data_IF_069538729457
#
_entry.id   IF_069538729457
#
_cell.length_a   1.000
_cell.length_b   1.000
_cell.length_c   1.000
_cell.angle_alpha   90.00
_cell.angle_beta   90.00
_cell.angle_gamma   90.00
#
_symmetry.space_group_name_H-M   'P 1'
#
loop_
_entity.id
_entity.type
_entity.pdbx_description
1 polymer ?
#
# COMPACT_ATOMS: atom_id res chain seq x y z
N UNK A 1 7.40 0.31 8.21
CA UNK A 1 5.81 0.05 7.29
C UNK A 1 5.27 0.79 6.36
N UNK A 2 5.06 0.22 5.35
CA UNK A 2 5.02 0.81 3.91
C UNK A 2 3.25 0.67 3.56
N UNK A 3 3.10 1.74 2.85
CA UNK A 3 1.54 1.83 2.05
C UNK A 3 1.93 2.15 0.46
N UNK A 4 1.47 2.46 -0.21
CA UNK A 4 1.48 2.44 -1.67
C UNK A 4 1.93 3.82 -1.95
N UNK A 5 1.92 4.97 -0.87
CA UNK A 5 2.71 6.18 -1.22
C UNK A 5 3.45 6.91 -0.38
N UNK A 6 3.34 5.89 0.83
CA UNK A 6 4.49 6.64 2.32
C UNK A 6 4.92 5.32 2.86
N UNK A 7 6.60 5.59 3.13
CA UNK A 7 7.07 4.70 4.52
C UNK A 7 6.61 5.19 5.56
N UNK A 8 6.25 4.39 6.76
CA UNK A 8 5.98 4.81 8.57
C UNK A 8 7.16 3.97 9.06
N UNK A 9 8.37 5.00 9.37
CA UNK A 9 9.27 4.54 9.74
C UNK A 9 9.10 5.26 10.90
N UNK A 10 10.42 5.43 12.14
CA UNK A 10 11.19 5.72 13.24
C UNK A 10 11.53 7.21 13.04
N UNK A 11 11.22 8.19 13.79
CA UNK A 11 11.90 9.68 13.31
C UNK A 11 13.37 9.49 13.54
N UNK A 12 14.26 9.94 13.03
CA UNK A 12 15.60 10.27 12.94
C UNK A 12 15.93 11.61 13.15
N UNK A 13 17.08 12.03 13.73
CA UNK A 13 17.97 13.39 14.00
C UNK A 13 17.91 14.17 12.96
N UNK A 14 18.08 13.50 11.61
CA UNK A 14 18.41 13.74 10.37
C UNK A 14 16.95 14.67 9.49
N UNK A 15 15.68 14.05 10.09
CA UNK A 15 14.45 14.60 10.07
C UNK A 15 14.73 15.79 10.59
N UNK A 16 15.01 16.52 11.21
CA UNK A 16 14.59 18.07 11.96
C UNK A 16 14.58 18.92 11.34
N UNK A 17 14.98 19.05 10.09
CA UNK A 17 14.94 19.82 8.84
C UNK A 17 13.11 20.00 8.38
N UNK A 18 12.73 18.78 8.05
CA UNK A 18 11.68 18.41 7.48
C UNK A 18 10.82 18.84 8.09
N UNK A 19 10.96 18.06 10.05
CA UNK A 19 9.82 18.34 10.71
C UNK A 19 9.65 19.85 11.26
N UNK A 20 10.78 20.88 11.06
CA UNK A 20 10.74 21.78 11.72
C UNK A 20 9.61 22.78 10.01
N UNK A 21 9.94 22.55 9.15
CA UNK A 21 9.23 22.83 7.52
C UNK A 21 8.13 22.67 7.74
N UNK A 22 7.70 21.81 8.28
CA UNK A 22 5.81 21.40 8.24
C UNK A 22 5.34 21.58 10.13
N UNK A 23 6.39 21.47 10.84
CA UNK A 23 5.82 21.74 12.40
C UNK A 23 5.87 23.09 12.72
N UNK A 24 6.77 23.87 12.09
CA UNK A 24 6.26 25.34 12.29
C UNK A 24 4.90 26.15 11.92
N UNK A 25 4.58 25.44 10.58
CA UNK A 25 3.30 26.05 10.25
C UNK A 25 1.88 26.41 11.24
N UNK A 26 1.63 27.47 11.90
CA UNK A 26 0.35 27.80 12.40
C UNK A 26 -0.92 27.06 12.30
N UNK A 27 -1.06 26.46 10.85
CA UNK A 27 -2.39 25.65 10.72
C UNK A 27 -2.14 24.22 10.77
N UNK A 28 -0.81 23.72 11.28
CA UNK A 28 -0.88 22.50 12.08
C UNK A 28 -0.56 21.98 13.23
N UNK A 29 -0.09 22.70 14.12
CA UNK A 29 0.33 22.41 15.22
C UNK A 29 -0.85 22.23 16.59
N UNK A 30 -1.70 24.21 16.08
CA UNK A 30 -2.49 24.75 17.12
C UNK A 30 -3.67 23.93 17.30
N UNK A 31 -4.09 23.84 16.03
CA UNK A 31 -5.26 23.12 16.07
C UNK A 31 -5.39 21.60 16.68
N UNK A 32 -4.25 21.04 16.20
CA UNK A 32 -3.89 19.57 17.20
C UNK A 32 -3.21 19.77 18.90
N UNK A 33 -3.38 21.13 19.05
CA UNK A 33 -2.94 21.32 20.74
C UNK A 33 -1.60 21.54 20.44
N UNK A 34 -0.74 21.78 19.80
CA UNK A 34 0.75 21.88 20.38
C UNK A 34 0.90 22.87 19.28
N UNK A 35 2.02 23.51 20.51
CA UNK A 35 2.46 24.99 19.63
C UNK A 35 3.96 24.49 18.49
N UNK A 36 3.27 25.56 17.34
CA UNK A 36 4.32 25.72 16.38
C UNK A 36 5.50 25.59 16.54
N UNK A 37 6.36 24.67 15.76
CA UNK A 37 8.15 24.82 16.20
C UNK A 37 8.84 25.65 15.92
N UNK A 38 9.84 26.19 16.65
CA UNK A 38 10.31 27.10 16.92
C UNK A 38 11.79 27.66 16.33
N UNK A 39 12.54 26.15 15.93
CA UNK A 39 13.74 25.96 15.20
C UNK A 39 13.75 24.61 14.61
N UNK A 40 14.86 24.25 13.72
CA UNK A 40 15.33 22.83 13.65
C UNK A 40 15.83 22.28 14.85
N UNK A 41 16.51 22.87 15.93
CA UNK A 41 16.90 22.51 17.15
C UNK A 41 15.65 21.84 17.91
N UNK A 42 14.90 22.67 18.20
CA UNK A 42 13.80 22.56 19.03
C UNK A 42 12.91 21.32 18.55
N UNK A 43 13.22 20.82 17.02
CA UNK A 43 12.34 20.18 16.31
C UNK A 43 13.44 19.00 16.57
N UNK A 44 14.31 18.93 16.41
CA UNK A 44 15.64 18.07 16.69
C UNK A 44 15.50 17.02 18.34
N UNK A 45 14.95 18.35 19.08
CA UNK A 45 14.71 17.89 20.49
C UNK A 45 13.50 17.37 20.71
N UNK A 46 12.57 17.37 19.68
CA UNK A 46 10.97 17.22 19.91
C UNK A 46 10.93 15.39 19.40
N UNK A 47 11.75 15.17 18.58
CA UNK A 47 12.08 13.76 17.96
C UNK A 47 12.71 13.28 19.36
N UNK A 48 14.06 13.22 19.59
CA UNK A 48 14.09 13.15 20.52
C UNK A 48 13.50 12.52 22.42
N UNK A 49 12.43 13.16 22.66
CA UNK A 49 11.78 13.57 23.58
C UNK A 49 10.31 13.14 23.52
N UNK A 50 9.40 13.41 22.77
CA UNK A 50 8.12 13.19 21.73
C UNK A 50 8.12 12.00 21.15
N UNK A 51 8.90 12.20 19.64
CA UNK A 51 8.26 10.96 18.66
C UNK A 51 9.77 10.24 18.56
N UNK A 52 10.37 9.63 19.88
CA UNK A 52 10.74 8.87 19.82
C UNK A 52 10.51 7.09 20.72
N UNK A 53 8.97 7.35 20.69
CA UNK A 53 8.49 6.43 20.68
C UNK A 53 8.56 5.13 20.14
N UNK A 54 8.53 4.28 20.67
CA UNK A 54 8.35 2.91 19.72
C UNK A 54 7.28 2.63 18.50
N UNK A 55 5.69 2.93 18.65
CA UNK A 55 4.97 3.15 18.04
C UNK A 55 4.84 4.53 17.22
N UNK A 56 5.79 5.25 17.29
CA UNK A 56 5.79 6.90 16.67
C UNK A 56 6.33 6.64 15.74
N UNK A 57 5.97 7.20 14.22
CA UNK A 57 5.95 7.27 12.96
C UNK A 57 6.42 8.23 12.46
N UNK A 58 7.76 8.78 11.82
CA UNK A 58 7.17 9.34 10.27
C UNK A 58 6.41 8.96 9.35
N UNK A 59 5.55 9.89 8.99
CA UNK A 59 5.04 9.33 7.52
C UNK A 59 5.61 10.06 6.42
N UNK A 60 6.98 9.62 5.83
CA UNK A 60 7.78 10.03 4.44
C UNK A 60 7.12 9.47 3.14
N UNK A 61 6.86 10.32 2.40
CA UNK A 61 6.64 10.25 1.02
C UNK A 61 7.42 9.78 0.02
N UNK A 62 7.23 8.36 -0.51
CA UNK A 62 7.92 7.43 -0.94
C UNK A 62 8.67 8.55 -2.26
N UNK A 63 8.02 8.98 -2.98
CA UNK A 63 8.18 10.26 -4.20
C UNK A 63 9.44 10.94 -3.83
N UNK A 64 9.61 11.52 -2.49
CA UNK A 64 10.59 12.62 -2.22
C UNK A 64 11.84 11.90 -1.64
N UNK A 65 11.28 11.15 -0.40
CA UNK A 65 12.00 10.46 0.55
C UNK A 65 11.88 11.33 1.46
N UNK A 66 11.39 12.30 1.72
CA UNK A 66 10.93 13.48 2.60
C UNK A 66 9.87 13.31 4.00
N UNK A 67 9.88 13.38 5.48
CA UNK A 67 9.40 13.04 6.37
C UNK A 67 7.88 14.70 6.25
N UNK A 68 6.76 14.07 5.86
CA UNK A 68 5.80 15.23 5.60
C UNK A 68 4.59 15.26 6.44
N UNK A 69 4.90 13.76 7.79
CA UNK A 69 3.93 14.36 9.06
C UNK A 69 4.14 13.11 9.88
N UNK A 70 3.32 12.99 10.91
CA UNK A 70 3.48 11.74 11.79
C UNK A 70 2.08 11.55 12.32
N UNK A 71 2.35 9.92 12.28
CA UNK A 71 1.39 9.17 13.02
C UNK A 71 1.63 7.78 14.19
N UNK A 72 1.12 7.70 15.41
CA UNK A 72 1.39 6.81 16.31
C UNK A 72 0.50 6.26 16.75
N UNK A 73 0.86 5.28 17.60
CA UNK A 73 -0.30 4.76 18.36
C UNK A 73 0.36 4.64 19.94
N UNK A 74 -0.55 5.11 20.94
CA UNK A 74 -0.92 5.83 22.34
C UNK A 74 -1.33 4.70 23.43
N UNK A 75 -0.45 4.52 24.58
CA UNK A 75 -1.34 3.29 25.35
C UNK A 75 -0.93 3.48 26.53
N UNK A 76 -1.63 3.57 28.13
CA UNK A 76 -1.88 3.79 29.20
C UNK A 76 -1.39 5.07 29.44
N UNK A 77 -1.05 5.26 30.06
CA UNK A 77 -0.59 7.26 30.50
C UNK A 77 -0.64 8.11 29.44
N UNK A 78 -0.45 7.41 28.13
CA UNK A 78 -0.42 8.55 27.47
C UNK A 78 -1.87 9.10 26.33
N UNK A 79 -2.91 8.28 26.92
CA UNK A 79 -3.94 7.86 26.69
C UNK A 79 -4.79 9.09 26.68
N UNK A 80 -5.76 10.16 26.29
CA UNK A 80 -6.47 11.26 26.05
C UNK A 80 -7.77 10.97 27.04
N UNK A 81 -8.54 10.17 27.01
CA UNK A 81 -9.58 9.81 27.55
C UNK A 81 -9.79 8.77 28.94
N UNK A 82 -9.92 8.90 29.94
CA UNK A 82 -10.02 7.71 30.88
C UNK A 82 -11.33 6.81 30.77
N UNK A 83 -11.88 6.95 29.27
CA UNK A 83 -12.88 6.00 29.16
C UNK A 83 -12.15 4.78 28.18
N UNK A 84 -11.08 4.70 28.14
CA UNK A 84 -10.29 3.32 27.08
C UNK A 84 -9.69 2.30 28.45
N UNK A 85 -9.66 1.48 27.48
CA UNK A 85 -9.94 0.30 28.68
C UNK A 85 -8.39 -0.30 28.46
N UNK A 86 -8.06 -1.29 28.96
CA UNK A 86 -7.58 -2.55 28.98
C UNK A 86 -7.41 -2.87 27.35
N UNK A 87 -6.27 -3.76 26.58
CA UNK A 87 -6.44 -3.92 25.34
C UNK A 87 -6.72 -2.81 24.08
N UNK A 88 -6.96 -1.73 24.59
CA UNK A 88 -7.52 -0.51 23.80
C UNK A 88 -6.26 0.68 23.74
N UNK A 89 -5.88 1.27 22.67
CA UNK A 89 -5.04 2.24 22.25
C UNK A 89 -5.96 3.88 21.44
N UNK A 90 -4.91 4.83 21.64
CA UNK A 90 -5.19 5.68 20.66
C UNK A 90 -4.46 6.23 19.82
N UNK A 91 -4.69 6.39 18.33
CA UNK A 91 -3.98 6.66 17.26
C UNK A 91 -4.16 8.50 17.44
N UNK A 92 -2.79 9.05 17.01
CA UNK A 92 -2.32 10.34 16.74
C UNK A 92 -1.91 10.94 15.66
N UNK A 93 -2.31 11.70 14.73
CA UNK A 93 -1.69 12.02 13.65
C UNK A 93 -1.54 13.82 13.11
N UNK A 94 -0.62 14.07 12.20
CA UNK A 94 -0.34 15.12 11.60
C UNK A 94 0.09 15.67 10.38
N UNK A 95 -0.16 16.38 9.66
CA UNK A 95 0.57 16.12 7.91
C UNK A 95 0.74 17.71 7.52
N UNK A 96 1.49 17.42 7.03
CA UNK A 96 1.89 19.04 6.24
C UNK A 96 1.35 19.57 5.46
N UNK A 97 1.22 20.95 5.59
CA UNK A 97 -0.20 21.33 4.55
C UNK A 97 -0.63 21.49 2.96
N UNK A 98 0.65 21.48 2.75
CA UNK A 98 0.85 21.23 1.16
C UNK A 98 0.46 19.93 0.59
N UNK A 99 0.65 19.05 1.54
CA UNK A 99 -0.51 17.32 1.37
C UNK A 99 -1.55 17.42 2.31
N UNK A 100 -2.17 17.85 2.30
CA UNK A 100 -3.70 18.26 3.13
C UNK A 100 -4.60 17.77 1.36
N UNK A 101 -6.02 17.01 1.88
CA UNK A 101 -6.66 16.81 0.86
C UNK A 101 -6.21 15.40 -0.24
N UNK A 102 -5.01 15.01 0.08
CA UNK A 102 -4.68 14.51 -0.86
C UNK A 102 -4.55 12.69 -0.26
N UNK A 103 -5.41 12.45 0.57
CA UNK A 103 -5.38 11.10 1.00
C UNK A 103 -4.73 10.23 1.51
N UNK A 104 -3.29 11.32 1.94
CA UNK A 104 -2.23 10.50 2.66
C UNK A 104 -2.82 10.00 4.15
N UNK A 105 -3.51 11.09 4.67
CA UNK A 105 -3.68 10.56 5.98
C UNK A 105 -4.59 9.55 6.13
N UNK A 106 -5.71 9.51 5.79
CA UNK A 106 -6.49 7.85 5.57
C UNK A 106 -5.85 6.86 5.23
N UNK A 107 -4.54 6.75 4.12
CA UNK A 107 -3.95 5.75 3.51
C UNK A 107 -2.86 5.22 5.00
N UNK A 108 -2.11 6.12 5.34
CA UNK A 108 -1.60 5.95 6.84
C UNK A 108 -2.32 5.54 8.10
N UNK A 109 -3.40 6.29 8.21
CA UNK A 109 -4.10 5.57 9.05
C UNK A 109 -4.92 3.98 9.22
N UNK A 110 -5.09 3.63 7.68
CA UNK A 110 -5.16 2.65 7.73
C UNK A 110 -4.27 0.84 7.64
N UNK A 111 -3.23 1.54 7.40
CA UNK A 111 -2.03 0.75 8.08
C UNK A 111 -1.88 0.76 9.33
N UNK A 112 -2.02 1.65 9.89
CA UNK A 112 -2.03 1.42 11.67
C UNK A 112 -3.05 1.10 12.04
N UNK A 113 -4.22 0.88 11.74
CA UNK A 113 -5.23 0.35 12.35
C UNK A 113 -5.33 -1.53 11.63
N UNK A 114 -3.91 -1.52 10.64
CA UNK A 114 -4.01 -2.80 10.32
C UNK A 114 -3.23 -3.30 11.65
N UNK A 115 -2.15 -2.61 11.68
CA UNK A 115 -0.88 -3.14 13.06
C UNK A 115 -1.63 -3.47 14.06
N UNK A 116 -2.88 -2.25 14.43
CA UNK A 116 -3.61 -2.16 15.91
C UNK A 116 -4.50 -3.50 15.68
N UNK A 117 -4.76 -3.78 14.82
CA UNK A 117 -5.90 -4.97 15.13
C UNK A 117 -5.17 -6.42 14.64
N UNK A 118 -4.22 -6.47 13.48
CA UNK A 118 -3.84 -7.61 12.87
C UNK A 118 -2.45 -8.19 13.50
N UNK A 119 -1.86 -7.23 14.07
CA UNK A 119 -0.27 -7.56 14.57
C UNK A 119 -0.32 -7.46 16.22
N UNK A 120 -1.20 -6.46 16.52
CA UNK A 120 -0.64 -5.93 17.63
C UNK A 120 -2.54 -6.43 18.41
N UNK A 121 -3.20 -7.43 17.92
CA UNK A 121 -4.55 -7.57 18.58
C UNK A 121 -5.37 -7.03 19.51
N UNK A 122 -5.58 -5.19 19.29
CA UNK A 122 -6.24 -4.30 20.35
C UNK A 122 -7.68 -4.95 19.47
N UNK A 123 -8.53 -4.74 21.07
CA UNK A 123 -9.83 -4.66 20.95
C UNK A 123 -10.55 -3.51 20.01
N UNK A 124 -10.39 -2.66 20.26
CA UNK A 124 -10.40 -1.08 19.53
C UNK A 124 -9.50 -0.11 19.76
N UNK A 125 -9.35 0.50 19.06
CA UNK A 125 -8.56 2.06 18.32
C UNK A 125 -9.12 3.20 18.97
N UNK A 126 -8.94 4.33 19.31
CA UNK A 126 -9.26 5.29 19.62
C UNK A 126 -8.42 6.77 18.84
N UNK A 127 -9.78 7.68 18.41
CA UNK A 127 -9.01 8.80 18.01
C UNK A 127 -9.71 9.96 18.41
N UNK A 128 -9.24 10.87 18.72
CA UNK A 128 -9.73 12.59 19.41
C UNK A 128 -9.41 13.61 18.64
N UNK A 129 -10.18 14.20 18.17
CA UNK A 129 -9.99 15.66 17.48
C UNK A 129 -10.51 17.14 18.73
N UNK A 130 -10.43 17.97 18.38
CA UNK A 130 -10.81 19.19 19.20
C UNK A 130 -11.85 19.74 18.34
N UNK A 131 -12.65 20.11 18.99
CA UNK A 131 -13.58 21.32 18.65
C UNK A 131 -13.54 22.32 17.34
N UNK A 132 -14.18 22.01 15.96
CA UNK A 132 -13.59 22.80 14.86
C UNK A 132 -12.47 22.22 14.13
N UNK A 133 -11.67 21.19 14.61
CA UNK A 133 -10.78 20.18 13.44
C UNK A 133 -11.30 19.56 12.96
N UNK A 134 -12.28 19.73 11.78
CA UNK A 134 -13.38 19.42 10.96
C UNK A 134 -12.23 18.49 9.66
N UNK A 135 -11.05 18.62 9.45
CA UNK A 135 -10.24 17.60 8.88
C UNK A 135 -9.94 16.20 9.50
N UNK A 136 -9.57 16.62 10.50
CA UNK A 136 -9.26 14.92 11.72
C UNK A 136 -10.66 14.60 11.39
N UNK A 137 -11.57 14.84 12.27
CA UNK A 137 -12.54 14.45 12.00
C UNK A 137 -13.59 13.42 10.46
N UNK A 138 -12.92 14.02 9.46
CA UNK A 138 -13.15 13.53 8.25
C UNK A 138 -12.50 12.23 7.83
N UNK A 139 -10.68 12.14 8.15
CA UNK A 139 -9.98 11.33 8.16
C UNK A 139 -10.79 10.20 9.31
N UNK A 140 -11.28 10.18 10.36
CA UNK A 140 -11.61 9.00 11.29
C UNK A 140 -12.97 8.76 10.48
N UNK A 141 -13.73 8.95 10.05
CA UNK A 141 -14.98 8.88 9.47
C UNK A 141 -14.80 7.83 8.22
N UNK A 142 -13.87 8.25 6.96
CA UNK A 142 -13.46 7.50 6.15
C UNK A 142 -12.56 6.49 6.81
N UNK A 143 -12.08 6.38 7.86
CA UNK A 143 -11.44 5.50 7.96
C UNK A 143 -12.39 4.02 9.11
N UNK A 144 -13.58 4.47 9.02
CA UNK A 144 -14.95 3.51 9.77
C UNK A 144 -14.52 4.21 11.95
N UNK A 145 -14.19 5.26 11.92
CA UNK A 145 -14.48 5.60 13.28
C UNK A 145 -15.75 5.91 13.18
N UNK A 146 -16.45 5.72 14.64
CA UNK A 146 -17.79 6.09 15.17
C UNK A 146 -18.05 6.64 16.31
N UNK A 147 -18.37 8.32 16.15
CA UNK A 147 -18.67 8.87 17.05
C UNK A 147 -18.80 8.47 18.68
N UNK A 148 -18.21 8.26 19.63
CA UNK A 148 -18.32 7.75 20.87
C UNK A 148 -18.80 8.62 21.95
N UNK A 149 -18.26 9.80 22.57
CA UNK A 149 -18.38 10.87 23.18
C UNK A 149 -17.70 11.96 23.27
N UNK A 150 -17.89 13.31 24.10
CA UNK A 150 -17.21 14.58 23.88
C UNK A 150 -16.78 14.70 25.34
N UNK A 151 -15.81 15.16 25.50
CA UNK A 151 -15.54 15.70 26.73
C UNK A 151 -14.85 17.40 26.71
N UNK A 152 -15.75 18.02 27.91
CA UNK A 152 -15.31 19.35 28.17
C UNK A 152 -15.00 19.65 28.91
N UNK A 153 -14.08 20.88 28.63
CA UNK A 153 -13.31 21.52 29.58
C UNK A 153 -11.98 21.24 30.22
N UNK A 154 -11.23 20.58 28.99
CA UNK A 154 -9.84 19.68 28.38
C UNK A 154 -8.61 20.89 28.65
N UNK A 155 -7.82 20.99 29.58
CA UNK A 155 -6.45 21.57 29.46
C UNK A 155 -5.94 21.13 28.35
N UNK A 156 -5.64 21.89 27.55
CA UNK A 156 -4.68 21.92 26.14
C UNK A 156 -3.13 22.00 26.56
N UNK A 157 -2.05 21.15 25.97
CA UNK A 157 -0.84 21.82 25.84
C UNK A 157 -0.69 23.67 25.78
N UNK A 158 -1.49 24.38 25.01
CA UNK A 158 -1.61 25.13 24.85
C UNK A 158 -1.98 26.11 26.21
N UNK A 159 -2.44 26.00 26.91
CA UNK A 159 -2.70 26.33 28.15
C UNK A 159 -4.51 27.17 27.97
N UNK A 160 -4.76 26.68 26.71
CA UNK A 160 -6.46 27.14 27.16
C UNK A 160 -7.26 25.53 27.17
N UNK A 161 -8.55 25.87 27.35
CA UNK A 161 -9.44 25.24 27.76
C UNK A 161 -10.37 24.53 26.33
N UNK A 162 -10.15 23.18 25.99
CA UNK A 162 -10.99 22.88 24.61
C UNK A 162 -12.09 22.15 24.96
N UNK A 163 -12.57 21.53 23.75
CA UNK A 163 -13.56 20.55 23.99
C UNK A 163 -13.14 19.70 23.30
N UNK A 164 -12.75 18.10 23.40
CA UNK A 164 -12.60 17.24 22.66
C UNK A 164 -13.74 15.87 22.77
N UNK A 165 -13.62 15.69 21.18
CA UNK A 165 -14.54 14.68 20.26
C UNK A 165 -13.92 13.43 20.54
N UNK A 166 -14.12 12.36 20.95
CA UNK A 166 -13.62 11.44 20.58
C UNK A 166 -14.31 9.87 19.66
N UNK A 167 -13.71 9.67 18.90
CA UNK A 167 -14.25 8.35 17.82
C UNK A 167 -13.83 6.95 18.07
N UNK A 168 -14.32 6.21 18.18
CA UNK A 168 -14.25 4.42 18.18
C UNK A 168 -13.99 3.48 17.16
N UNK A 169 -13.34 3.25 16.59
CA UNK A 169 -13.47 2.02 15.85
C UNK A 169 -12.65 0.43 16.57
N UNK A 170 -14.01 -0.80 16.82
CA UNK A 170 -13.42 -1.92 17.59
C UNK A 170 -13.09 -2.96 16.15
N UNK A 171 -12.38 -3.85 16.54
CA UNK A 171 -11.79 -4.88 15.83
C UNK A 171 -13.08 -5.83 14.90
N UNK A 172 -14.21 -6.07 15.70
CA UNK A 172 -15.18 -6.46 15.15
C UNK A 172 -15.39 -6.00 13.80
N UNK A 173 -15.88 -4.66 13.99
CA UNK A 173 -16.52 -3.35 12.78
C UNK A 173 -15.19 -3.90 12.00
N UNK A 174 -13.83 -3.36 12.17
CA UNK A 174 -12.73 -3.69 11.15
C UNK A 174 -12.50 -4.34 10.35
N UNK A 175 -13.22 -6.04 10.86
CA UNK A 175 -13.14 -7.40 10.00
C UNK A 175 -14.61 -7.36 9.18
N UNK A 176 -14.98 -6.56 10.34
CA UNK A 176 -16.62 -6.26 9.20
C UNK A 176 -16.09 -5.89 8.08
N UNK A 177 -15.92 -4.71 7.92
CA UNK A 177 -15.93 -3.63 7.20
C UNK A 177 -14.67 -3.80 5.75
N UNK A 178 -13.38 -4.87 5.89
CA UNK A 178 -12.73 -5.80 4.89
C UNK A 178 -13.71 -6.26 4.36
N UNK A 179 -14.00 -7.52 5.48
CA UNK A 179 -15.04 -8.52 5.03
C UNK A 179 -16.08 -8.19 3.50
N UNK A 180 -16.73 -7.05 4.06
CA UNK A 180 -17.83 -6.20 3.21
C UNK A 180 -16.87 -5.90 1.83
N UNK A 181 -15.99 -5.02 1.91
CA UNK A 181 -15.01 -4.96 0.84
C UNK A 181 -14.49 -5.82 -0.03
N UNK A 182 -14.32 -7.09 0.68
CA UNK A 182 -13.65 -8.28 0.18
C UNK A 182 -15.57 -8.97 -0.93
N UNK A 183 -16.41 -9.06 0.21
CA UNK A 183 -17.47 -9.59 -0.56
C UNK A 183 -18.03 -8.94 -1.95
N UNK A 184 -17.60 -7.49 -2.07
CA UNK A 184 -17.82 -6.29 -2.88
C UNK A 184 -16.94 -6.81 -4.25
N UNK A 185 -16.26 -7.12 -3.64
CA UNK A 185 -14.94 -7.13 -4.76
C UNK A 185 -15.04 -8.36 -5.82
N UNK A 186 -15.57 -8.18 -6.94
CA UNK A 186 -16.26 -9.28 -7.94
C UNK A 186 -14.73 -8.88 -9.06
N UNK A 187 -13.88 -9.80 -9.22
CA UNK A 187 -12.62 -9.86 -10.23
C UNK A 187 -13.46 -9.71 -11.70
N UNK A 188 -14.43 -10.64 -11.74
CA UNK A 188 -15.05 -10.91 -13.20
C UNK A 188 -15.96 -9.95 -13.55
N UNK A 189 -16.45 -9.18 -12.96
CA UNK A 189 -17.40 -7.83 -12.94
C UNK A 189 -16.75 -7.10 -13.35
N UNK A 190 -15.12 -6.37 -12.58
CA UNK A 190 -14.06 -5.56 -12.77
C UNK A 190 -13.63 -5.85 -13.50
N UNK A 191 -13.44 -7.27 -14.49
CA UNK A 191 -11.99 -7.31 -16.00
C UNK A 191 -13.53 -7.17 -16.77
N UNK A 192 -15.42 -7.12 -16.47
CA UNK A 192 -15.83 -7.14 -17.54
C UNK A 192 -16.10 -5.82 -18.21
N UNK A 193 -15.89 -4.71 -16.90
CA UNK A 193 -15.83 -3.51 -17.22
C UNK A 193 -14.39 -2.99 -17.58
N UNK A 194 -13.54 -3.64 -17.49
CA UNK A 194 -12.15 -2.82 -17.72
C UNK A 194 -11.74 -3.63 -19.13
N UNK A 195 -11.86 -4.92 -19.89
CA UNK A 195 -12.24 -4.93 -21.24
C UNK A 195 -13.39 -4.40 -22.09
N UNK A 196 -14.23 -3.57 -21.57
CA UNK A 196 -15.20 -2.28 -22.29
C UNK A 196 -14.34 -1.59 -22.29
N UNK A 197 -13.72 -1.01 -21.17
CA UNK A 197 -12.72 0.50 -21.32
C UNK A 197 -11.48 0.01 -22.51
N UNK A 198 -10.98 -0.96 -22.42
CA UNK A 198 -9.86 -1.33 -23.42
C UNK A 198 -10.51 -1.09 -25.11
N UNK A 199 -11.60 -2.01 -24.66
CA UNK A 199 -12.28 -2.32 -26.23
C UNK A 199 -12.69 -1.19 -26.30
N UNK A 200 -12.99 -0.03 -25.67
CA UNK A 200 -13.28 1.41 -26.54
C UNK A 200 -11.96 2.27 -26.53
N UNK A 201 -11.03 2.03 -25.99
CA UNK A 201 -9.72 2.64 -26.10
C UNK A 201 -9.38 2.15 -27.50
N UNK A 202 -9.10 0.94 -27.67
CA UNK A 202 -8.03 0.25 -28.62
C UNK A 202 -8.71 -0.28 -29.59
N UNK A 203 -10.10 -0.48 -29.79
CA UNK A 203 -10.84 -1.10 -30.99
C UNK A 203 -10.37 -2.62 -31.51
N UNK A 204 -10.41 -2.86 -32.36
CA UNK A 204 -9.52 -4.24 -33.22
C UNK A 204 -8.14 -4.23 -33.14
N UNK A 205 -7.35 -3.26 -32.58
CA UNK A 205 -6.10 -3.37 -31.73
C UNK A 205 -5.75 -3.75 -30.67
N UNK A 206 -6.78 -4.17 -30.16
CA UNK A 206 -6.53 -5.19 -28.85
C UNK A 206 -6.92 -6.65 -28.90
N UNK A 207 -5.68 -7.71 -28.85
CA UNK A 207 -5.45 -8.22 -29.70
C UNK A 207 -5.36 -9.54 -28.05
N UNK A 208 -5.16 -9.29 -27.20
CA UNK A 208 -5.08 -10.04 -25.82
C UNK A 208 -5.55 -9.20 -24.62
N UNK A 209 -6.17 -9.96 -23.98
CA UNK A 209 -6.15 -9.08 -21.95
C UNK A 209 -6.37 -10.95 -21.33
N UNK A 210 -5.36 -11.02 -20.52
CA UNK A 210 -5.31 -11.66 -19.51
C UNK A 210 -4.86 -11.46 -17.85
N UNK A 211 -5.82 -12.34 -17.30
CA UNK A 211 -5.33 -12.00 -15.70
C UNK A 211 -4.20 -12.90 -15.13
N UNK A 212 -2.93 -12.27 -14.59
CA UNK A 212 -2.30 -12.85 -13.83
C UNK A 212 -2.22 -12.92 -12.36
N UNK A 213 -1.11 -13.19 -11.79
CA UNK A 213 -0.49 -12.84 -10.26
C UNK A 213 -1.92 -13.77 -9.11
N UNK A 214 -1.75 -13.37 -8.25
CA UNK A 214 -2.48 -14.06 -7.18
C UNK A 214 -4.54 -14.49 -8.03
N UNK A 215 -4.62 -13.10 -8.25
CA UNK A 215 -6.50 -12.91 -8.73
C UNK A 215 -6.54 -14.06 -10.42
N UNK A 216 -5.40 -14.31 -10.74
CA UNK A 216 -4.99 -15.35 -12.24
C UNK A 216 -5.38 -16.42 -11.06
N UNK A 217 -4.84 -16.85 -10.17
CA UNK A 217 -4.97 -18.27 -9.61
C UNK A 217 -5.85 -18.29 -8.54
N UNK A 218 -6.96 -17.32 -8.02
CA UNK A 218 -7.73 -17.57 -7.36
C UNK A 218 -7.12 -17.18 -5.84
N UNK A 219 -6.01 -16.86 -5.09
CA UNK A 219 -5.26 -16.61 -4.21
C UNK A 219 -5.48 -15.27 -3.71
N UNK A 220 -6.36 -14.07 -4.80
CA UNK A 220 -6.03 -12.93 -4.17
C UNK A 220 -6.93 -12.67 -2.75
N UNK A 221 -6.35 -11.55 -2.32
CA UNK A 221 -7.02 -10.94 -1.03
C UNK A 221 -7.12 -9.51 -1.24
N UNK A 222 -7.75 -8.63 -0.50
CA UNK A 222 -8.15 -7.32 -0.80
C UNK A 222 -6.84 -6.43 -0.85
N UNK A 223 -5.73 -6.64 -0.51
CA UNK A 223 -4.27 -5.73 -0.92
C UNK A 223 -4.00 -6.28 -2.17
N UNK A 224 -4.09 -7.42 -2.64
CA UNK A 224 -3.56 -8.00 -3.83
C UNK A 224 -3.54 -6.98 -5.05
N UNK A 225 -2.48 -7.49 -5.79
CA UNK A 225 -2.34 -6.52 -7.40
C UNK A 225 -3.16 -7.28 -8.04
N UNK A 226 -3.80 -5.94 -9.17
CA UNK A 226 -4.75 -7.12 -9.99
C UNK A 226 -3.40 -6.63 -11.49
N UNK A 227 -3.18 -8.36 -11.49
CA UNK A 227 -1.80 -8.24 -12.45
C UNK A 227 -2.20 -8.48 -13.68
N UNK A 228 -2.86 -7.20 -14.56
CA UNK A 228 -3.35 -7.96 -16.25
C UNK A 228 -2.27 -8.00 -17.41
N UNK A 229 -2.44 -8.10 -18.24
CA UNK A 229 -1.66 -8.60 -19.28
C UNK A 229 -2.60 -8.12 -20.08
N UNK A 230 -1.75 -7.11 -20.98
CA UNK A 230 -3.05 -6.44 -22.66
C UNK A 230 -1.69 -6.53 -23.58
N UNK A 231 -2.24 -6.86 -24.87
CA UNK A 231 -1.24 -7.09 -26.02
C UNK A 231 -1.92 -6.64 -26.98
N UNK A 232 -1.50 -5.35 -27.97
CA UNK A 232 -1.93 -4.60 -28.77
C UNK A 232 -0.99 -5.40 -30.48
N UNK A 233 -2.28 -5.15 -31.44
CA UNK A 233 -1.14 -4.90 -32.72
C UNK A 233 -0.06 -4.31 -32.14
N UNK A 234 0.34 -3.38 -32.12
CA UNK A 234 1.14 -2.31 -32.22
C UNK A 234 1.60 -1.10 -30.92
N UNK A 235 2.41 -1.10 -29.83
CA UNK A 235 2.17 -0.36 -28.98
C UNK A 235 3.14 0.97 -29.19
N UNK A 236 2.54 2.13 -29.25
CA UNK A 236 3.63 3.47 -29.08
C UNK A 236 3.55 4.24 -27.74
N UNK A 237 4.23 4.89 -27.06
CA UNK A 237 4.29 6.21 -26.63
C UNK A 237 2.62 6.66 -26.41
N UNK A 238 2.28 6.71 -27.27
CA UNK A 238 0.91 7.59 -27.02
C UNK A 238 -0.33 6.17 -26.69
N UNK A 239 -0.35 5.13 -27.04
CA UNK A 239 -0.86 4.31 -26.35
C UNK A 239 -1.00 3.79 -25.12
N UNK A 240 0.69 3.98 -24.86
CA UNK A 240 0.95 4.34 -23.00
C UNK A 240 0.25 5.24 -22.18
N UNK A 241 0.22 6.51 -23.04
CA UNK A 241 -0.32 7.39 -22.40
C UNK A 241 -1.99 7.70 -22.30
N UNK A 242 -2.57 6.98 -23.20
CA UNK A 242 -4.39 6.95 -23.59
C UNK A 242 -4.34 5.83 -22.46
N UNK A 243 -3.39 4.45 -22.32
CA UNK A 243 -3.50 3.82 -21.05
C UNK A 243 -3.57 4.21 -19.60
N UNK A 244 -2.50 4.92 -19.22
CA UNK A 244 -2.31 5.27 -18.29
C UNK A 244 -3.37 6.49 -17.69
N UNK A 245 -4.26 6.96 -18.72
CA UNK A 245 -4.96 7.94 -18.19
C UNK A 245 -6.11 7.23 -18.24
N UNK A 246 -6.41 6.13 -18.90
CA UNK A 246 -7.49 4.96 -18.22
C UNK A 246 -7.29 4.27 -17.23
N UNK A 247 -6.40 3.93 -16.86
CA UNK A 247 -5.61 3.69 -15.64
C UNK A 247 -6.34 4.63 -14.43
N UNK A 248 -5.81 5.76 -14.26
CA UNK A 248 -5.88 6.74 -13.62
C UNK A 248 -7.39 7.32 -12.90
N UNK A 249 -8.36 6.87 -14.25
CA UNK A 249 -9.58 6.94 -13.63
C UNK A 249 -10.19 6.05 -12.92
N UNK A 250 -9.62 4.64 -12.81
CA UNK A 250 -9.84 3.75 -11.81
C UNK A 250 -9.92 3.63 -10.66
N UNK A 251 -10.77 3.35 -10.16
CA UNK A 251 -11.11 3.43 -8.35
C UNK A 251 -9.70 2.68 -7.91
N UNK A 252 -9.46 1.52 -8.57
CA UNK A 252 -8.69 0.69 -8.42
C UNK A 252 -6.91 1.06 -8.77
N UNK A 253 -7.02 2.11 -9.64
CA UNK A 253 -5.38 2.59 -9.90
C UNK A 253 -4.45 2.09 -9.69
N UNK A 254 -4.75 1.89 -8.00
CA UNK A 254 -3.10 2.01 -7.21
C UNK A 254 -2.74 0.66 -7.03
N UNK A 255 -4.02 -0.65 -7.65
CA UNK A 255 -3.90 -2.28 -7.42
C UNK A 255 -3.52 -2.77 -8.68
N UNK A 256 -4.06 -1.60 -9.95
CA UNK A 256 -3.47 -2.40 -10.93
C UNK A 256 -1.93 -2.27 -11.69
N UNK A 257 -1.47 -3.41 -11.80
CA UNK A 257 -0.45 -3.59 -12.38
C UNK A 257 -0.13 -4.37 -13.75
N UNK A 258 0.68 -4.19 -13.80
CA UNK A 258 0.74 -5.65 -15.37
C UNK A 258 1.61 -5.20 -16.40
N UNK A 259 1.49 -6.11 -17.47
CA UNK A 259 2.42 -6.10 -18.78
C UNK A 259 1.63 -5.51 -19.97
N UNK A 260 1.74 -4.31 -20.80
CA UNK A 260 1.64 -3.80 -22.21
C UNK A 260 2.38 -4.08 -23.04
N UNK A 261 2.13 -4.60 -24.06
CA UNK A 261 2.98 -4.78 -25.19
C UNK A 261 2.52 -4.64 -26.14
N UNK A 262 2.84 -4.33 -27.39
CA UNK A 262 2.78 -4.93 -28.88
C UNK A 262 2.89 -6.37 -29.11
N UNK A 263 2.83 -6.77 -30.46
CA UNK A 263 2.66 -8.50 -30.59
C UNK A 263 4.37 -8.51 -31.10
N UNK A 264 4.69 -7.68 -31.83
CA UNK A 264 6.41 -7.63 -32.11
C UNK A 264 7.41 -7.66 -30.43
N UNK A 265 7.13 -7.05 -30.07
CA UNK A 265 7.70 -7.06 -28.58
C UNK A 265 7.07 -7.57 -27.63
N UNK A 266 5.96 -8.50 -27.90
CA UNK A 266 5.82 -9.91 -26.89
C UNK A 266 6.28 -10.77 -27.74
N UNK A 267 6.50 -11.43 -29.12
CA UNK A 267 7.25 -12.14 -30.33
C UNK A 267 9.01 -11.94 -29.93
N UNK A 268 9.64 -10.66 -29.59
CA UNK A 268 10.88 -10.39 -29.40
C UNK A 268 11.48 -10.76 -28.07
N UNK A 269 10.30 -11.52 -26.88
CA UNK A 269 10.74 -10.91 -25.70
C UNK A 269 11.61 -12.16 -25.49
N UNK A 270 12.07 -12.13 -23.99
CA UNK A 270 13.56 -13.13 -23.63
C UNK A 270 12.58 -14.55 -23.11
N UNK A 271 12.91 -15.57 -24.30
CA UNK A 271 11.83 -16.67 -23.95
C UNK A 271 11.90 -17.65 -22.35
N UNK A 272 12.88 -17.14 -21.45
CA UNK A 272 12.54 -17.86 -20.15
C UNK A 272 11.21 -16.55 -19.24
N UNK A 273 11.35 -15.54 -19.47
CA UNK A 273 10.47 -14.72 -18.99
C UNK A 273 8.97 -14.79 -19.72
N UNK A 274 8.94 -14.61 -21.34
CA UNK A 274 7.70 -15.19 -22.15
C UNK A 274 7.19 -16.30 -21.60
N UNK A 275 7.81 -17.22 -21.61
CA UNK A 275 7.54 -18.80 -20.59
C UNK A 275 6.97 -18.76 -19.70
N UNK A 276 7.11 -17.93 -18.67
CA UNK A 276 6.51 -17.25 -17.27
C UNK A 276 5.32 -17.11 -17.98
N UNK A 277 5.12 -15.23 -18.40
CA UNK A 277 3.76 -14.91 -18.91
C UNK A 277 3.14 -15.76 -19.20
N UNK A 278 3.55 -16.61 -20.56
CA UNK A 278 2.32 -18.04 -21.10
C UNK A 278 2.01 -18.86 -19.82
N UNK A 279 2.64 -19.21 -18.81
CA UNK A 279 1.75 -20.11 -17.97
C UNK A 279 1.41 -20.06 -17.02
N UNK A 280 1.46 -18.27 -16.61
CA UNK A 280 0.73 -17.78 -15.40
C UNK A 280 -0.34 -16.58 -15.76
N UNK A 281 -0.97 -17.12 -16.86
CA UNK A 281 -1.88 -15.72 -17.54
C UNK A 281 -2.82 -16.58 -18.09
N UNK A 282 -3.98 -16.21 -17.29
CA UNK A 282 -5.51 -16.50 -17.55
C UNK A 282 -5.94 -15.48 -18.56
N UNK A 283 -6.09 -16.35 -20.10
CA UNK A 283 -6.94 -15.40 -21.30
C UNK A 283 -8.40 -15.30 -20.49
N UNK A 284 -8.84 -13.39 -21.06
CA UNK A 284 -10.01 -12.72 -20.87
C UNK A 284 -10.27 -12.88 -22.22
N UNK A 285 -9.23 -12.39 -23.12
CA UNK A 285 -9.83 -12.00 -24.49
C UNK A 285 -8.61 -12.30 -25.77
N UNK A 286 -8.75 -13.21 -26.56
CA UNK A 286 -7.84 -13.63 -27.47
C UNK A 286 -7.12 -14.91 -27.26
N UNK A 287 -5.94 -15.49 -27.29
CA UNK A 287 -4.96 -16.65 -26.81
C UNK A 287 -3.80 -16.18 -26.98
N UNK A 288 -3.04 -16.88 -25.88
CA UNK A 288 -1.32 -16.78 -26.25
C UNK A 288 -0.67 -18.29 -26.63
N UNK A 289 -1.56 -19.10 -27.14
CA UNK A 289 -1.42 -20.43 -27.77
C UNK A 289 0.03 -20.21 -29.17
N UNK A 290 -0.30 -19.62 -29.66
CA UNK A 290 1.04 -19.36 -30.71
C UNK A 290 2.49 -18.81 -30.15
N UNK A 291 2.40 -18.92 -28.93
CA UNK A 291 3.75 -18.40 -27.82
C UNK A 291 4.29 -20.22 -27.54
N UNK A 292 3.30 -21.30 -27.70
CA UNK A 292 3.70 -22.30 -27.09
C UNK A 292 4.48 -23.04 -27.82
N UNK A 293 4.72 -22.75 -29.36
CA UNK A 293 5.48 -23.81 -30.28
C UNK A 293 7.18 -23.01 -30.20
N UNK A 294 7.51 -22.23 -29.56
CA UNK A 294 8.27 -21.16 -29.63
C UNK A 294 9.10 -21.27 -28.28
N UNK A 295 8.77 -22.48 -27.18
CA UNK A 295 9.38 -22.64 -26.17
C UNK A 295 10.25 -24.26 -26.09
N UNK A 296 10.78 -24.33 -26.15
CA UNK A 296 12.03 -25.52 -25.75
C UNK A 296 12.35 -26.02 -24.51
N UNK A 297 12.96 -27.05 -24.28
CA UNK A 297 13.57 -27.54 -23.31
C UNK A 297 14.57 -26.91 -22.68
N UNK A 298 15.31 -26.25 -23.58
CA UNK A 298 16.27 -25.07 -23.22
C UNK A 298 15.94 -24.04 -22.51
N UNK A 299 14.70 -23.33 -22.95
CA UNK A 299 14.35 -22.33 -22.70
C UNK A 299 13.77 -22.45 -21.12
N UNK A 300 13.12 -23.78 -20.86
CA UNK A 300 12.57 -24.34 -19.59
C UNK A 300 14.03 -24.10 -18.42
N UNK A 301 14.65 -25.21 -19.06
CA UNK A 301 16.35 -25.12 -17.73
C UNK A 301 16.54 -23.98 -17.61
N UNK A 302 16.65 -22.88 -18.86
CA UNK A 302 17.28 -21.58 -18.36
C UNK A 302 16.61 -20.80 -17.60
N UNK A 303 14.83 -20.97 -17.59
CA UNK A 303 14.11 -20.09 -16.76
C UNK A 303 14.27 -20.32 -14.80
N UNK A 304 14.79 -22.09 -14.42
CA UNK A 304 14.90 -22.63 -13.79
C UNK A 304 16.21 -21.94 -12.98
N UNK A 305 17.28 -21.78 -13.97
CA UNK A 305 17.91 -21.38 -13.69
C UNK A 305 18.81 -20.30 -13.35
N UNK A 306 18.28 -19.15 -14.23
CA UNK A 306 17.43 -17.76 -13.63
C UNK A 306 17.49 -17.19 -12.48
N UNK A 307 16.12 -18.20 -12.26
CA UNK A 307 15.53 -17.89 -11.16
C UNK A 307 15.88 -18.47 -10.04
N UNK A 308 16.77 -19.40 -9.91
CA UNK A 308 17.88 -19.97 -9.12
C UNK A 308 18.77 -19.13 -8.32
N UNK A 309 19.74 -18.73 -9.60
CA UNK A 309 20.55 -17.68 -9.64
C UNK A 309 20.14 -16.59 -8.44
N UNK A 310 19.04 -15.65 -9.50
CA UNK A 310 18.43 -14.25 -8.48
C UNK A 310 18.28 -14.21 -7.09
N UNK A 311 17.57 -15.90 -6.95
CA UNK A 311 17.02 -16.00 -5.69
C UNK A 311 18.04 -16.29 -4.36
N UNK A 312 18.90 -16.85 -5.24
CA UNK A 312 20.42 -17.18 -4.23
C UNK A 312 21.25 -15.86 -4.32
N UNK A 313 21.20 -15.29 -5.05
CA UNK A 313 21.87 -13.77 -5.04
C UNK A 313 21.14 -12.74 -3.97
N UNK A 314 19.30 -13.04 -4.34
CA UNK A 314 18.95 -11.96 -3.46
C UNK A 314 18.80 -12.28 -1.74
N UNK A 315 18.60 -13.82 -1.95
CA UNK A 315 19.10 -14.35 0.02
C UNK A 315 20.36 -13.94 0.49
N UNK A 316 21.98 -13.97 -0.15
CA UNK A 316 22.38 -13.97 0.33
C UNK A 316 23.04 -12.13 0.48
N UNK A 317 22.13 -11.46 -0.61
CA UNK A 317 22.72 -10.10 -0.32
C UNK A 317 21.05 -9.56 1.02
N UNK A 318 20.51 -9.97 1.29
CA UNK A 318 19.65 -9.57 2.25
C UNK A 318 19.80 -10.30 3.41
N UNK A 319 20.93 -11.91 3.56
CA UNK A 319 21.30 -12.51 4.93
C UNK A 319 22.94 -11.44 5.19
N UNK A 320 23.35 -10.94 4.35
CA UNK A 320 24.50 -10.23 4.57
C UNK A 320 24.40 -9.04 4.64
N UNK A 321 23.94 -8.25 4.07
CA UNK A 321 23.85 -6.60 3.54
C UNK A 321 22.49 -5.75 4.34
N UNK A 322 21.27 -6.83 3.71
CA UNK A 322 20.24 -5.56 4.20
C UNK A 322 19.54 -6.09 5.31
N UNK A 323 19.89 -7.22 5.83
CA UNK A 323 19.03 -8.13 6.94
C UNK A 323 17.63 -7.76 7.46
N UNK A 324 16.48 -7.38 6.35
CA UNK A 324 15.43 -6.44 6.37
C UNK A 324 14.33 -8.12 6.37
N UNK A 325 13.82 -8.10 7.48
CA UNK A 325 12.03 -8.79 7.73
C UNK A 325 11.46 -8.83 5.71
N UNK A 326 10.79 -7.25 6.01
CA UNK A 326 10.15 -7.02 4.60
C UNK A 326 10.48 -7.87 3.34
N UNK A 327 12.40 -8.19 3.29
CA UNK A 327 12.55 -8.74 1.70
C UNK A 327 12.17 -9.72 1.76
N UNK A 328 11.93 -10.87 3.03
CA UNK A 328 11.28 -12.26 2.78
C UNK A 328 10.17 -12.40 2.07
N UNK A 329 9.41 -11.68 2.20
CA UNK A 329 8.19 -11.68 1.57
C UNK A 329 8.30 -11.87 -0.08
N UNK A 330 9.02 -10.90 -0.97
CA UNK A 330 9.35 -10.91 -1.99
C UNK A 330 9.96 -12.41 -2.29
N UNK A 331 11.57 -12.61 -1.41
CA UNK A 331 11.95 -13.75 -1.53
C UNK A 331 11.03 -15.27 -1.88
N UNK A 332 10.33 -15.45 -0.92
CA UNK A 332 8.97 -16.32 -0.54
C UNK A 332 8.47 -16.21 -2.05
N UNK A 333 8.13 -15.18 -2.44
CA UNK A 333 7.33 -15.23 -3.96
C UNK A 333 8.15 -15.72 -5.31
N UNK A 334 9.37 -15.14 -5.38
CA UNK A 334 10.44 -15.65 -5.91
C UNK A 334 10.44 -17.14 -6.24
N UNK A 335 11.09 -17.42 -4.94
CA UNK A 335 11.28 -18.96 -4.67
C UNK A 335 9.89 -20.17 -4.87
N UNK A 336 8.91 -19.64 -4.59
CA UNK A 336 7.32 -20.24 -5.20
C UNK A 336 7.19 -20.47 -6.75
N UNK A 337 8.09 -19.04 -7.21
CA UNK A 337 7.67 -19.16 -9.09
C UNK A 337 9.04 -20.18 -9.51
N UNK A 338 10.62 -20.28 -9.12
CA UNK A 338 11.39 -21.07 -9.24
C UNK A 338 11.04 -22.59 -9.14
N UNK A 339 10.30 -22.85 -8.10
CA UNK A 339 10.03 -24.32 -7.46
C UNK A 339 8.84 -25.06 -8.52
N UNK A 340 8.18 -23.98 -9.08
CA UNK A 340 6.74 -24.18 -9.82
C UNK A 340 7.37 -24.62 -11.57
N UNK A 341 8.04 -23.42 -12.01
CA UNK A 341 9.24 -23.66 -13.12
C UNK A 341 10.22 -24.89 -13.07
N UNK A 342 10.73 -25.46 -11.46
CA UNK A 342 11.44 -26.78 -11.73
C UNK A 342 10.33 -27.71 -11.36
N UNK A 343 9.38 -28.02 -10.98
CA UNK A 343 8.26 -28.73 -10.94
C UNK A 343 7.47 -29.32 -12.52
N UNK A 344 7.51 -27.77 -13.18
CA UNK A 344 7.07 -27.88 -14.72
C UNK A 344 8.10 -29.10 -15.74
N UNK A 345 9.45 -28.33 -15.32
CA UNK A 345 10.54 -28.91 -16.12
C UNK A 345 10.33 -30.63 -15.84
N UNK A 346 10.31 -31.17 -15.09
CA UNK A 346 9.89 -32.47 -14.36
C UNK A 346 9.28 -33.15 -14.64
N UNK A 347 7.99 -32.76 -14.90
CA UNK A 347 6.63 -32.98 -15.14
C UNK A 347 5.91 -33.16 -16.21
N UNK A 348 6.34 -31.69 -17.06
CA UNK A 348 5.22 -31.48 -18.13
C UNK A 348 4.09 -30.64 -17.49
N UNK A 349 3.82 -30.33 -15.90
CA UNK A 349 2.92 -30.05 -15.56
C UNK A 349 2.64 -28.75 -14.65
N UNK A 350 2.26 -27.68 -15.44
CA UNK A 350 2.54 -26.44 -14.34
C UNK A 350 1.86 -25.93 -13.65
N UNK A 351 1.92 -26.15 -12.31
CA UNK A 351 1.10 -26.19 -11.06
C UNK A 351 0.61 -24.07 -11.02
N UNK A 352 -0.36 -23.73 -11.24
CA UNK A 352 -0.20 -22.57 -11.09
C UNK A 352 -0.82 -21.68 -9.40
#
# INVERSE_FOLDING_TARGET
>A
METQRLILRPWHDEDAAALYKYASDPAVGPIAGWPPHTSVDNSREIIRTVLSGPETYAMVLKETGEPIGSIGIMYGDGLHSAQMGEGEAEIGYWLGVPYWGKGLTPEAVRRILRRCFDELGLRAVWCGHYEGNTRSRRVMEKCGFVFHHTEKGKPSPLGDIRTEHFLRLTAGKWHESIQIAEERFDINRWLASFQERLTLLFGDRLRFLGLQGSYGRGEATPESDIDVVVILDHAGFDDLCAYRLMLDSDSRSSQICGFVAGEDELMGWERSDLLQLYLDTRPVIGSLECLHSLFTDADIRRAVRIGACNLYHACSHNFLHARSSDALAALYKAARFTVRMKHFMKTGYYVA
#
